data_IF_296683653043
#
_entry.id   IF_296683653043
#
_cell.length_a   1.000
_cell.length_b   1.000
_cell.length_c   1.000
_cell.angle_alpha   90.00
_cell.angle_beta   90.00
_cell.angle_gamma   90.00
#
_symmetry.space_group_name_H-M   'P 1'
#
loop_
_entity.id
_entity.type
_entity.pdbx_description
1 polymer ?
#
# COMPACT_ATOMS: atom_id res chain seq x y z
N UNK A 1 -25.83 -5.96 23.45
CA UNK A 1 -26.50 -5.10 22.55
C UNK A 1 -27.71 -4.71 22.38
N UNK A 2 -28.45 -5.94 22.06
CA UNK A 2 -29.58 -6.36 21.85
C UNK A 2 -30.27 -5.81 22.90
N UNK A 3 -30.35 -5.87 24.29
CA UNK A 3 -30.75 -5.58 25.30
C UNK A 3 -30.60 -4.20 25.68
N UNK A 4 -29.40 -3.17 25.44
CA UNK A 4 -29.47 -2.14 25.30
C UNK A 4 -29.64 -1.20 24.53
N UNK A 5 -29.83 -1.57 23.36
CA UNK A 5 -31.30 -0.89 22.31
C UNK A 5 -32.47 -1.10 22.72
N UNK A 6 -33.25 -2.31 23.48
CA UNK A 6 -34.42 -2.21 24.04
C UNK A 6 -34.42 -0.89 24.84
N UNK A 7 -33.58 -0.84 26.19
CA UNK A 7 -33.42 0.26 26.91
C UNK A 7 -33.68 1.39 26.59
N UNK A 8 -32.76 2.01 26.04
CA UNK A 8 -32.54 2.93 25.43
C UNK A 8 -33.82 3.40 24.40
N UNK A 9 -34.54 2.92 23.40
CA UNK A 9 -35.67 3.45 22.75
C UNK A 9 -36.73 3.80 23.77
N UNK A 10 -37.38 2.64 24.72
CA UNK A 10 -38.22 2.78 25.65
C UNK A 10 -38.03 3.98 26.57
N UNK A 11 -36.73 4.36 26.76
CA UNK A 11 -36.11 5.71 27.54
C UNK A 11 -36.60 6.99 27.19
N UNK A 12 -36.73 6.90 25.37
CA UNK A 12 -36.84 8.57 24.85
C UNK A 12 -38.56 8.64 24.42
N UNK A 13 -39.03 7.15 24.52
CA UNK A 13 -40.69 7.79 24.59
C UNK A 13 -41.11 7.76 26.51
N UNK A 14 -40.79 7.24 27.31
CA UNK A 14 -40.94 7.21 28.99
C UNK A 14 -40.14 9.30 28.73
N UNK A 15 -39.42 9.57 28.34
CA UNK A 15 -38.98 11.11 28.74
C UNK A 15 -39.82 11.82 27.64
N UNK A 16 -40.14 11.61 26.33
CA UNK A 16 -41.58 12.52 25.57
C UNK A 16 -42.65 12.23 26.10
N UNK A 17 -43.26 11.34 26.79
CA UNK A 17 -44.64 11.15 27.53
C UNK A 17 -44.37 12.17 28.88
N UNK A 18 -43.19 12.06 29.66
CA UNK A 18 -43.32 12.91 30.69
C UNK A 18 -42.80 14.06 30.47
N UNK A 19 -42.14 14.90 29.75
CA UNK A 19 -42.81 16.08 29.20
C UNK A 19 -43.64 16.64 28.65
N UNK A 20 -44.61 15.61 27.61
CA UNK A 20 -45.75 15.95 27.28
C UNK A 20 -47.25 16.10 28.41
N UNK A 21 -47.15 15.33 29.51
CA UNK A 21 -47.40 15.84 30.97
C UNK A 21 -47.46 16.95 31.72
N UNK A 22 -46.10 17.41 31.65
CA UNK A 22 -46.04 18.02 32.40
C UNK A 22 -45.92 19.17 32.07
N UNK A 23 -46.09 20.13 30.50
CA UNK A 23 -46.72 20.49 29.37
C UNK A 23 -48.11 21.28 30.08
N UNK A 24 -49.00 19.50 29.85
CA UNK A 24 -50.26 19.62 29.85
C UNK A 24 -50.41 19.70 30.91
N UNK A 25 -50.13 19.48 32.34
CA UNK A 25 -49.47 19.92 33.65
C UNK A 25 -50.03 21.37 34.02
N UNK A 26 -48.58 22.32 33.43
CA UNK A 26 -49.01 23.97 33.30
C UNK A 26 -49.81 24.35 33.01
N UNK A 27 -50.48 23.83 31.93
CA UNK A 27 -51.32 24.73 30.87
C UNK A 27 -52.61 24.15 31.63
N UNK A 28 -53.14 23.13 32.08
CA UNK A 28 -54.15 22.95 32.68
C UNK A 28 -54.91 22.91 33.89
N UNK A 29 -53.86 22.34 34.98
CA UNK A 29 -54.16 22.86 36.61
C UNK A 29 -54.26 24.30 36.90
N UNK A 30 -53.40 24.83 36.28
CA UNK A 30 -54.20 26.68 36.86
C UNK A 30 -55.61 26.73 36.76
N UNK A 31 -55.75 26.78 35.12
CA UNK A 31 -57.30 26.57 35.05
C UNK A 31 -58.31 26.00 35.59
N UNK A 32 -58.52 24.60 36.16
CA UNK A 32 -58.92 23.28 36.35
C UNK A 32 -58.81 24.11 37.75
N UNK A 33 -57.78 24.54 38.70
CA UNK A 33 -57.95 24.63 39.81
C UNK A 33 -58.68 25.89 40.23
N UNK A 34 -58.85 27.08 39.28
CA UNK A 34 -59.31 28.43 39.30
C UNK A 34 -61.14 28.34 39.22
N UNK A 35 -61.03 27.10 38.29
CA UNK A 35 -62.73 27.59 37.88
C UNK A 35 -63.97 26.54 38.91
N UNK A 36 -63.67 25.54 40.19
CA UNK A 36 -64.44 25.05 40.69
C UNK A 36 -64.19 25.53 42.22
N UNK A 37 -65.50 25.57 42.78
CA UNK A 37 -66.16 26.08 43.81
C UNK A 37 -65.71 24.65 44.94
N UNK A 38 -64.17 24.22 44.68
CA UNK A 38 -64.02 23.37 46.39
C UNK A 38 -63.99 24.05 47.36
N UNK A 39 -64.54 23.23 48.56
CA UNK A 39 -64.85 23.44 49.90
C UNK A 39 -63.57 24.17 50.76
N UNK A 40 -62.40 24.39 49.62
CA UNK A 40 -60.75 25.49 50.06
C UNK A 40 -61.39 26.82 50.03
N UNK A 41 -60.67 27.52 51.02
CA UNK A 41 -60.81 28.69 50.86
C UNK A 41 -59.36 29.38 50.90
N UNK A 42 -59.34 29.41 49.40
CA UNK A 42 -58.04 30.54 48.84
C UNK A 42 -57.81 31.60 49.35
N UNK A 43 -58.25 32.59 50.54
CA UNK A 43 -57.83 33.22 51.14
C UNK A 43 -56.31 33.80 50.81
N UNK A 44 -55.72 32.40 51.79
CA UNK A 44 -54.34 32.17 51.75
C UNK A 44 -53.74 31.30 51.02
N UNK A 45 -53.73 31.20 49.50
CA UNK A 45 -53.05 30.39 48.91
C UNK A 45 -51.81 30.38 49.06
N UNK A 46 -51.22 31.76 49.14
CA UNK A 46 -50.04 31.80 49.41
C UNK A 46 -48.86 30.99 49.79
N UNK A 47 -49.49 30.78 51.09
CA UNK A 47 -48.85 29.98 52.02
C UNK A 47 -48.98 28.29 51.84
N UNK A 48 -50.23 28.07 51.60
CA UNK A 48 -50.27 26.30 50.37
C UNK A 48 -48.80 26.09 49.26
N UNK A 49 -49.10 27.45 48.41
CA UNK A 49 -48.14 27.21 47.10
C UNK A 49 -46.52 27.24 47.81
N UNK A 50 -46.35 28.27 49.54
CA UNK A 50 -44.87 27.96 49.83
C UNK A 50 -44.69 26.74 50.18
N UNK A 51 -45.69 26.02 50.65
CA UNK A 51 -45.42 24.79 51.21
C UNK A 51 -45.32 23.53 50.68
N UNK A 52 -45.98 24.09 49.00
CA UNK A 52 -45.97 22.56 48.02
C UNK A 52 -44.25 23.15 47.44
N UNK A 53 -44.01 24.45 47.12
CA UNK A 53 -43.03 24.48 46.54
C UNK A 53 -41.29 24.43 47.18
N UNK A 54 -41.40 25.01 49.05
CA UNK A 54 -40.49 24.28 49.86
C UNK A 54 -39.98 22.71 49.37
N UNK A 55 -41.58 21.89 49.50
CA UNK A 55 -41.11 20.48 49.41
C UNK A 55 -40.68 19.84 48.11
N UNK A 56 -41.81 20.07 47.09
CA UNK A 56 -41.61 19.81 45.62
C UNK A 56 -40.21 20.39 44.81
N UNK A 57 -39.47 21.49 45.22
CA UNK A 57 -38.22 21.59 44.85
C UNK A 57 -37.45 20.87 45.22
N UNK A 58 -36.96 20.94 46.12
CA UNK A 58 -35.74 19.85 46.21
C UNK A 58 -35.74 18.98 46.06
N UNK A 59 -37.10 18.13 45.94
CA UNK A 59 -37.01 17.16 45.39
C UNK A 59 -36.71 16.81 43.71
N UNK A 60 -37.70 17.75 42.63
CA UNK A 60 -37.41 18.16 41.33
C UNK A 60 -35.88 18.15 40.91
N UNK A 61 -35.42 19.23 42.18
CA UNK A 61 -33.54 19.26 41.94
C UNK A 61 -33.18 18.20 42.02
N UNK A 62 -33.28 17.66 43.25
CA UNK A 62 -32.74 16.29 43.18
C UNK A 62 -32.97 15.47 42.10
N UNK A 63 -33.63 15.16 41.19
CA UNK A 63 -34.93 14.36 40.03
C UNK A 63 -33.59 14.98 39.17
N UNK A 64 -33.39 16.06 39.34
CA UNK A 64 -32.99 17.09 37.85
C UNK A 64 -30.80 16.56 37.97
N UNK A 65 -30.72 16.69 39.46
CA UNK A 65 -29.26 16.63 39.25
C UNK A 65 -28.70 14.94 38.93
N UNK A 66 -29.56 13.86 39.18
CA UNK A 66 -29.33 12.91 38.74
C UNK A 66 -29.58 12.44 36.87
N UNK A 67 -30.86 12.91 36.40
CA UNK A 67 -30.95 13.29 35.45
C UNK A 67 -29.47 13.53 34.58
N UNK A 68 -29.07 14.50 34.93
CA UNK A 68 -28.26 15.55 34.45
C UNK A 68 -26.82 14.61 34.67
N UNK A 69 -26.59 13.79 35.61
CA UNK A 69 -25.44 13.10 35.82
C UNK A 69 -25.85 11.99 34.77
N UNK A 70 -26.91 11.25 34.44
CA UNK A 70 -27.29 10.38 33.45
C UNK A 70 -26.69 10.79 32.28
N UNK A 71 -27.42 12.12 31.61
CA UNK A 71 -26.70 12.63 30.74
C UNK A 71 -25.48 12.85 30.23
N UNK A 72 -24.82 13.37 31.01
CA UNK A 72 -23.64 13.60 31.07
C UNK A 72 -22.61 12.55 30.98
N UNK A 73 -23.01 11.22 31.52
CA UNK A 73 -22.29 9.78 31.24
C UNK A 73 -22.48 9.12 30.06
N UNK A 74 -23.64 9.27 29.70
CA UNK A 74 -23.90 9.12 28.08
C UNK A 74 -23.41 10.09 27.20
N UNK A 75 -23.09 11.38 27.31
CA UNK A 75 -22.41 11.96 26.56
C UNK A 75 -21.27 11.61 26.97
N UNK A 76 -20.26 11.07 27.77
CA UNK A 76 -18.72 10.92 27.87
C UNK A 76 -18.45 9.77 27.13
N UNK A 77 -19.62 8.95 27.27
CA UNK A 77 -19.56 7.18 26.25
C UNK A 77 -19.77 7.63 24.53
N UNK A 78 -20.27 8.88 24.46
CA UNK A 78 -20.56 8.88 23.18
C UNK A 78 -18.93 10.01 22.65
N UNK A 79 -18.59 10.60 23.88
CA UNK A 79 -17.39 11.67 23.07
C UNK A 79 -16.13 10.51 22.94
N UNK A 80 -15.88 9.35 24.08
CA UNK A 80 -15.04 8.16 23.61
C UNK A 80 -15.47 7.56 22.68
N UNK A 81 -16.16 7.33 21.89
CA UNK A 81 -16.77 7.07 20.76
C UNK A 81 -15.93 7.66 19.45
N UNK A 82 -16.39 8.52 20.17
CA UNK A 82 -16.23 9.77 18.61
C UNK A 82 -14.37 9.60 18.43
N UNK A 83 -13.65 9.86 19.44
CA UNK A 83 -12.23 9.94 19.52
C UNK A 83 -12.05 8.78 18.92
N UNK A 84 -12.38 7.32 19.15
CA UNK A 84 -12.10 6.33 18.25
C UNK A 84 -11.97 6.19 17.03
N UNK A 85 -13.46 6.78 16.66
CA UNK A 85 -13.82 6.92 14.95
C UNK A 85 -12.78 8.16 14.92
N UNK A 86 -12.51 9.11 15.12
CA UNK A 86 -11.41 9.91 14.53
C UNK A 86 -10.02 9.83 14.61
N UNK A 87 -9.92 8.59 15.55
CA UNK A 87 -8.29 7.83 15.40
C UNK A 87 -8.33 6.95 13.94
N UNK A 88 -9.28 5.83 13.76
CA UNK A 88 -10.35 5.30 12.48
C UNK A 88 -9.71 5.67 11.22
N UNK A 89 -10.43 6.81 11.50
CA UNK A 89 -10.37 8.35 10.15
C UNK A 89 -9.38 8.75 9.73
N UNK A 90 -8.46 9.15 10.82
CA UNK A 90 -6.91 9.64 10.53
C UNK A 90 -5.76 9.00 10.18
N UNK A 91 -5.87 7.56 10.60
CA UNK A 91 -5.23 6.73 9.93
C UNK A 91 -5.68 6.21 8.41
N UNK A 92 -7.16 6.05 7.94
CA UNK A 92 -7.57 5.89 6.94
C UNK A 92 -7.16 6.55 5.86
N UNK A 93 -7.37 8.62 6.08
CA UNK A 93 -7.22 9.17 5.19
C UNK A 93 -5.65 9.16 5.11
N UNK A 94 -4.65 9.03 5.88
CA UNK A 94 -3.14 8.90 5.91
C UNK A 94 -2.96 7.66 5.09
N UNK A 95 -3.53 6.11 4.76
CA UNK A 95 -3.45 5.48 4.31
C UNK A 95 -3.90 5.02 2.52
N UNK A 96 -5.09 6.01 2.40
CA UNK A 96 -5.08 6.27 1.54
C UNK A 96 -4.46 7.58 0.43
N UNK A 97 -4.20 8.18 1.05
CA UNK A 97 -3.12 9.44 0.83
C UNK A 97 -1.56 8.42 0.28
N UNK A 98 -1.38 7.76 1.07
CA UNK A 98 0.03 6.76 0.88
C UNK A 98 -0.22 6.00 -0.46
N UNK A 99 -1.74 5.47 -0.68
CA UNK A 99 -1.75 4.35 -1.66
C UNK A 99 -1.78 5.36 -3.42
N UNK A 100 -2.18 6.52 -2.99
CA UNK A 100 -2.31 7.81 -3.95
C UNK A 100 -0.73 8.13 -4.61
N UNK A 101 -0.05 8.37 -3.43
CA UNK A 101 1.51 8.90 -3.54
C UNK A 101 1.81 7.46 -4.12
N UNK A 102 1.90 5.85 -3.99
CA UNK A 102 2.17 4.96 -4.19
C UNK A 102 1.92 4.95 -6.14
N UNK A 103 0.64 5.22 -6.82
CA UNK A 103 -0.17 5.16 -7.85
C UNK A 103 0.37 6.79 -8.70
N UNK A 104 0.90 7.08 -8.00
CA UNK A 104 1.68 8.35 -8.79
C UNK A 104 3.07 8.65 -8.76
N UNK A 105 3.94 7.29 -8.20
CA UNK A 105 5.44 7.35 -7.94
C UNK A 105 5.39 6.87 -9.33
N UNK A 106 4.11 5.28 -9.47
CA UNK A 106 4.58 4.58 -10.67
C UNK A 106 4.45 5.16 -11.83
N UNK A 107 2.99 6.20 -12.25
CA UNK A 107 2.64 7.15 -13.06
C UNK A 107 3.67 8.13 -13.34
N UNK A 108 4.17 8.82 -12.90
CA UNK A 108 5.20 9.81 -12.51
C UNK A 108 6.73 8.95 -12.82
N UNK A 109 7.05 7.75 -12.84
CA UNK A 109 8.30 6.99 -12.76
C UNK A 109 8.45 7.06 -14.72
N UNK A 110 9.66 8.00 -15.35
CA UNK A 110 10.14 8.10 -16.47
C UNK A 110 11.29 8.02 -16.47
N UNK A 111 11.54 7.67 -18.26
CA UNK A 111 12.50 7.63 -18.58
C UNK A 111 13.22 8.23 -19.83
N UNK A 112 13.58 9.68 -20.03
CA UNK A 112 13.91 10.70 -20.94
C UNK A 112 15.18 9.89 -21.72
N UNK A 113 15.72 9.82 -22.71
CA UNK A 113 16.60 9.23 -23.70
C UNK A 113 16.19 10.29 -24.80
N UNK A 114 17.50 10.19 -25.94
CA UNK A 114 17.42 10.30 -27.17
C UNK A 114 17.65 9.36 -27.88
N UNK A 115 16.87 8.91 -29.05
CA UNK A 115 17.00 7.59 -30.06
C UNK A 115 17.18 8.09 -31.30
N UNK A 116 18.16 7.36 -32.06
CA UNK A 116 18.44 7.96 -33.50
C UNK A 116 17.47 6.71 -34.46
N UNK A 117 16.70 7.29 -35.37
CA UNK A 117 16.02 6.77 -36.08
C UNK A 117 16.75 7.18 -37.85
N UNK A 118 17.01 5.81 -38.24
CA UNK A 118 17.64 5.60 -39.32
C UNK A 118 16.42 5.60 -40.34
N UNK A 119 16.20 6.29 -40.92
CA UNK A 119 15.12 6.15 -42.28
C UNK A 119 15.52 5.65 -43.80
N UNK A 120 14.62 4.33 -44.14
CA UNK A 120 14.89 3.85 -44.98
C UNK A 120 14.03 4.29 -46.33
N UNK A 121 14.57 5.01 -47.07
CA UNK A 121 14.50 5.20 -48.09
C UNK A 121 13.46 4.02 -49.32
N UNK A 122 12.00 4.60 -48.91
CA UNK A 122 11.30 3.66 -50.24
C UNK A 122 11.74 3.97 -51.29
N UNK A 123 12.42 3.31 -52.20
CA UNK A 123 12.90 3.32 -53.62
C UNK A 123 12.02 2.74 -54.60
N UNK A 124 11.20 3.39 -55.27
CA UNK A 124 10.48 2.62 -56.14
C UNK A 124 11.33 2.52 -57.59
N UNK A 125 12.58 1.96 -57.87
CA UNK A 125 13.08 1.12 -58.39
C UNK A 125 13.99 0.45 -58.64
N UNK A 126 14.06 -1.04 -59.47
CA UNK A 126 15.21 -1.58 -59.74
C UNK A 126 16.51 -1.26 -60.07
N UNK A 127 17.28 -0.69 -59.07
CA UNK A 127 18.59 -1.01 -59.60
C UNK A 127 19.67 -1.19 -58.16
N UNK A 128 20.98 -2.03 -58.69
CA UNK A 128 21.79 -1.91 -57.20
C UNK A 128 22.57 -0.73 -56.03
N UNK A 129 22.64 -0.94 -54.93
CA UNK A 129 22.68 -0.28 -54.08
C UNK A 129 23.76 0.45 -54.35
N UNK A 130 24.06 1.61 -54.05
CA UNK A 130 25.13 2.82 -53.33
C UNK A 130 24.47 3.27 -52.15
N UNK A 131 25.04 2.90 -51.08
CA UNK A 131 24.74 3.23 -49.51
C UNK A 131 24.81 4.91 -49.40
N UNK A 132 23.63 5.11 -49.93
CA UNK A 132 23.34 6.96 -49.43
C UNK A 132 23.40 6.35 -48.06
N UNK A 133 24.34 7.88 -47.43
CA UNK A 133 23.80 8.26 -46.25
C UNK A 133 22.55 7.66 -45.75
N UNK A 134 21.82 6.66 -44.45
CA UNK A 134 20.28 7.39 -44.04
C UNK A 134 20.32 8.63 -43.73
N UNK A 135 19.33 9.10 -43.69
CA UNK A 135 19.40 10.91 -42.94
C UNK A 135 18.87 10.22 -41.25
N UNK A 136 19.78 10.11 -40.59
CA UNK A 136 19.45 10.19 -39.02
C UNK A 136 18.88 11.40 -38.52
N UNK A 137 17.50 10.61 -38.18
CA UNK A 137 17.10 11.61 -37.09
C UNK A 137 16.75 11.72 -36.02
N UNK A 138 17.42 12.63 -34.65
CA UNK A 138 17.06 12.54 -33.13
C UNK A 138 15.85 12.66 -32.80
N UNK A 139 15.26 11.82 -32.03
CA UNK A 139 13.64 11.73 -31.57
C UNK A 139 14.04 11.83 -29.63
N UNK A 140 13.58 12.35 -28.89
CA UNK A 140 13.00 12.62 -27.58
C UNK A 140 12.54 11.09 -27.15
N UNK A 141 12.50 10.76 -26.61
CA UNK A 141 11.69 9.14 -26.34
C UNK A 141 11.69 9.74 -25.11
N UNK A 142 10.38 9.28 -24.41
CA UNK A 142 9.55 9.40 -23.40
C UNK A 142 8.89 7.93 -22.56
N UNK A 143 9.21 7.24 -21.89
CA UNK A 143 8.88 6.22 -21.43
C UNK A 143 8.09 6.01 -20.01
N UNK A 144 6.86 5.78 -19.46
CA UNK A 144 6.62 6.15 -18.68
C UNK A 144 5.68 4.73 -18.22
N UNK A 145 5.35 5.01 -16.40
CA UNK A 145 4.51 3.82 -16.00
C UNK A 145 4.83 2.33 -15.70
N UNK A 146 3.77 1.72 -16.38
CA UNK A 146 4.10 0.00 -15.90
C UNK A 146 5.39 -0.26 -17.28
N UNK A 147 5.10 0.40 -18.16
CA UNK A 147 6.06 -0.45 -19.59
C UNK A 147 7.70 0.26 -18.92
N UNK A 148 7.86 0.91 -17.84
CA UNK A 148 9.58 1.07 -16.93
C UNK A 148 9.40 0.01 -16.53
N UNK A 149 8.71 -0.80 -15.53
CA UNK A 149 8.61 -2.09 -14.81
C UNK A 149 8.89 -2.93 -15.52
N UNK A 150 7.93 -3.67 -16.54
CA UNK A 150 7.91 -4.72 -17.22
C UNK A 150 9.72 -4.49 -18.22
N UNK A 151 10.08 -3.30 -18.37
CA UNK A 151 12.10 -3.40 -19.45
C UNK A 151 12.82 -3.92 -18.32
N UNK A 152 12.48 -2.74 -16.96
CA UNK A 152 13.33 -3.65 -15.65
C UNK A 152 13.50 -4.53 -14.93
N UNK A 153 12.55 -5.52 -15.14
CA UNK A 153 12.95 -6.65 -15.00
C UNK A 153 13.30 -6.97 -16.22
N UNK A 154 12.97 -7.21 -17.46
CA UNK A 154 14.14 -7.81 -18.19
C UNK A 154 15.51 -7.28 -18.39
N UNK A 155 15.31 -6.03 -18.39
CA UNK A 155 16.80 -5.59 -18.16
C UNK A 155 17.87 -6.54 -16.74
N UNK A 156 17.45 -6.74 -15.53
CA UNK A 156 17.22 -7.00 -14.54
C UNK A 156 18.03 -8.68 -15.18
N UNK A 157 17.17 -9.74 -16.02
CA UNK A 157 17.37 -10.90 -16.40
C UNK A 157 18.33 -10.62 -17.54
N UNK A 158 18.15 -9.78 -18.04
CA UNK A 158 19.94 -9.99 -18.75
C UNK A 158 20.85 -9.42 -17.96
N UNK A 159 20.70 -8.69 -16.81
CA UNK A 159 22.23 -8.67 -16.61
C UNK A 159 22.54 -10.39 -15.44
N UNK A 160 21.65 -10.74 -14.59
CA UNK A 160 21.87 -12.17 -14.57
C UNK A 160 22.32 -12.99 -15.64
N UNK A 161 22.08 -13.22 -16.85
CA UNK A 161 22.76 -13.94 -17.89
C UNK A 161 24.02 -13.31 -18.07
N UNK A 162 23.84 -11.77 -18.26
CA UNK A 162 25.53 -11.28 -18.52
C UNK A 162 26.36 -11.76 -17.47
N UNK A 163 26.40 -11.42 -16.18
CA UNK A 163 27.18 -11.69 -14.85
C UNK A 163 27.37 -13.40 -14.79
N UNK A 164 26.58 -14.11 -14.84
CA UNK A 164 26.49 -15.36 -14.91
C UNK A 164 27.90 -16.47 -16.31
N UNK A 165 27.71 -14.98 -17.02
CA UNK A 165 28.38 -15.82 -18.31
C UNK A 165 29.98 -15.20 -17.48
N UNK A 166 30.29 -13.93 -17.20
CA UNK A 166 31.21 -13.36 -16.78
C UNK A 166 31.74 -14.36 -15.70
N UNK A 167 31.32 -14.74 -14.98
CA UNK A 167 31.03 -15.18 -13.50
C UNK A 167 30.70 -16.70 -13.12
N UNK A 168 31.07 -17.26 -13.73
CA UNK A 168 30.29 -19.00 -14.05
C UNK A 168 30.21 -19.30 -12.44
N UNK A 169 28.90 -20.46 -11.96
CA UNK A 169 28.97 -19.93 -10.65
C UNK A 169 29.24 -21.29 -10.36
N UNK A 170 30.20 -21.99 -9.32
CA UNK A 170 30.82 -23.11 -9.24
C UNK A 170 29.89 -23.66 -7.67
N UNK A 171 28.88 -23.00 -6.98
CA UNK A 171 28.28 -23.68 -5.95
C UNK A 171 27.06 -22.03 -5.98
N UNK A 172 26.38 -22.73 -4.93
CA UNK A 172 24.87 -21.84 -5.01
C UNK A 172 25.37 -20.35 -4.02
N UNK A 173 26.10 -20.58 -3.50
CA UNK A 173 26.65 -19.23 -2.49
C UNK A 173 27.15 -18.37 -3.74
N UNK A 174 28.37 -19.01 -4.53
CA UNK A 174 28.31 -17.90 -5.70
C UNK A 174 27.54 -17.38 -7.11
N UNK A 175 26.61 -18.58 -6.99
CA UNK A 175 25.88 -17.98 -7.81
C UNK A 175 24.87 -16.65 -7.00
N UNK A 176 24.35 -16.78 -5.66
CA UNK A 176 24.11 -15.68 -4.98
C UNK A 176 24.98 -14.29 -4.80
N UNK A 177 25.99 -14.04 -4.66
CA UNK A 177 26.51 -13.12 -4.93
C UNK A 177 26.72 -12.94 -6.27
N UNK A 178 26.72 -13.84 -7.43
CA UNK A 178 26.44 -13.17 -8.73
C UNK A 178 25.12 -12.55 -9.16
N UNK A 179 24.20 -13.00 -8.73
CA UNK A 179 22.52 -12.19 -9.00
C UNK A 179 23.13 -10.63 -7.97
N UNK A 180 23.44 -11.15 -6.65
CA UNK A 180 23.93 -9.66 -5.84
C UNK A 180 24.44 -8.52 -6.76
N UNK A 181 25.50 -9.30 -7.39
CA UNK A 181 26.48 -8.07 -8.44
C UNK A 181 25.48 -7.63 -10.02
N UNK A 182 24.43 -8.61 -10.07
CA UNK A 182 23.66 -8.67 -11.30
C UNK A 182 22.45 -7.72 -10.69
N UNK A 183 22.28 -7.02 -9.79
CA UNK A 183 21.21 -6.20 -8.99
C UNK A 183 22.09 -5.02 -9.09
N UNK A 184 23.33 -4.92 -8.94
CA UNK A 184 24.23 -4.01 -8.45
C UNK A 184 24.21 -2.99 -10.08
N UNK A 185 24.38 -4.27 -11.05
CA UNK A 185 24.39 -3.56 -12.52
C UNK A 185 22.87 -2.68 -12.63
N UNK A 186 22.18 -4.00 -12.61
CA UNK A 186 20.52 -2.69 -12.88
C UNK A 186 20.35 -2.04 -12.38
N UNK A 187 20.41 -1.68 -10.56
CA UNK A 187 20.19 -0.61 -9.73
C UNK A 187 21.16 0.78 -10.19
N UNK A 188 22.53 0.47 -10.22
CA UNK A 188 23.39 1.54 -10.09
C UNK A 188 23.55 1.78 -11.01
N UNK A 189 23.72 0.89 -12.69
CA UNK A 189 23.96 0.85 -13.46
C UNK A 189 25.65 0.77 -13.78
N UNK A 190 26.25 0.28 -15.27
CA UNK A 190 27.53 0.02 -15.54
C UNK A 190 28.32 1.09 -15.05
N UNK A 191 28.27 2.16 -15.53
CA UNK A 191 29.24 3.35 -14.90
C UNK A 191 29.12 4.02 -13.50
N UNK A 192 28.61 3.06 -12.60
CA UNK A 192 28.54 3.62 -10.96
C UNK A 192 29.93 2.68 -10.58
N UNK A 193 30.29 3.84 -9.60
CA UNK A 193 31.42 3.79 -8.68
C UNK A 193 31.31 2.36 -8.24
N UNK A 194 29.94 2.28 -7.68
CA UNK A 194 29.55 0.49 -6.95
C UNK A 194 29.45 -0.29 -7.44
N UNK A 195 29.11 -0.59 -8.58
CA UNK A 195 29.23 -2.00 -9.61
C UNK A 195 30.88 -1.72 -9.72
N UNK A 196 31.66 -0.95 -10.37
CA UNK A 196 33.18 -0.84 -10.91
C UNK A 196 33.39 -1.74 -9.42
N UNK A 197 33.54 -1.38 -8.38
CA UNK A 197 33.77 -1.42 -7.18
C UNK A 197 34.23 -3.58 -7.10
N UNK A 198 32.80 -4.12 -7.80
CA UNK A 198 33.04 -5.01 -7.48
C UNK A 198 33.49 -6.00 -8.31
N UNK A 199 33.71 -5.41 -9.75
CA UNK A 199 33.75 -6.20 -10.99
C UNK A 199 35.08 -5.83 -11.27
N UNK A 200 36.10 -5.16 -10.65
CA UNK A 200 37.68 -4.40 -10.76
C UNK A 200 38.19 -5.29 -12.21
N UNK A 201 38.29 -6.98 -11.52
CA UNK A 201 38.92 -7.79 -12.85
C UNK A 201 38.56 -8.11 -14.18
N UNK A 202 37.36 -8.13 -14.21
CA UNK A 202 36.36 -8.34 -15.08
C UNK A 202 35.66 -6.95 -16.08
N UNK A 203 36.11 -5.99 -15.20
CA UNK A 203 35.11 -4.95 -15.96
C UNK A 203 35.14 -4.54 -17.35
N UNK A 204 36.37 -5.16 -18.21
CA UNK A 204 36.37 -4.64 -19.64
C UNK A 204 35.56 -5.73 -20.47
N UNK A 205 35.50 -6.84 -19.77
CA UNK A 205 34.52 -7.75 -20.23
C UNK A 205 33.37 -7.77 -20.08
N UNK A 206 32.60 -7.24 -19.00
CA UNK A 206 31.43 -6.83 -18.69
C UNK A 206 31.24 -5.24 -20.08
N UNK A 207 32.24 -4.68 -19.90
CA UNK A 207 32.31 -3.45 -21.16
C UNK A 207 31.61 -3.98 -22.52
N UNK A 208 32.29 -5.18 -22.67
CA UNK A 208 32.05 -6.05 -24.05
C UNK A 208 30.67 -5.91 -24.42
N UNK A 209 30.34 -6.63 -23.85
CA UNK A 209 28.92 -7.62 -23.45
C UNK A 209 28.02 -6.64 -23.68
N UNK A 210 28.08 -5.52 -22.69
CA UNK A 210 27.18 -4.18 -22.29
C UNK A 210 27.73 -3.00 -23.77
N UNK A 211 28.57 -2.77 -24.34
CA UNK A 211 28.37 -2.64 -25.79
C UNK A 211 27.51 -3.06 -26.98
N UNK A 212 28.03 -4.47 -26.46
CA UNK A 212 27.31 -5.10 -27.71
C UNK A 212 25.48 -5.09 -27.77
N UNK A 213 25.29 -5.20 -26.36
CA UNK A 213 23.50 -4.85 -26.27
C UNK A 213 23.10 -3.63 -26.45
N UNK A 214 23.94 -2.81 -25.95
CA UNK A 214 23.45 -1.11 -26.37
C UNK A 214 23.42 -1.33 -28.26
N UNK A 215 24.44 -1.68 -29.44
CA UNK A 215 24.40 -1.24 -30.42
C UNK A 215 22.87 -2.27 -30.90
N UNK A 216 22.78 -3.46 -30.45
CA UNK A 216 21.45 -4.03 -30.54
C UNK A 216 20.09 -3.66 -30.59
N UNK A 217 20.27 -2.48 -29.51
CA UNK A 217 19.22 -1.47 -28.81
C UNK A 217 18.99 -0.80 -30.22
N UNK A 218 19.83 -0.29 -30.09
CA UNK A 218 20.43 1.31 -31.26
C UNK A 218 19.63 0.54 -32.22
N UNK A 219 20.05 -0.50 -32.80
CA UNK A 219 19.61 -0.76 -34.18
C UNK A 219 18.14 -0.95 -34.30
N UNK A 220 17.39 -1.07 -33.17
CA UNK A 220 16.12 -2.10 -33.48
C UNK A 220 15.10 -0.98 -34.33
N UNK A 221 15.80 0.28 -34.71
CA UNK A 221 14.84 1.26 -35.53
C UNK A 221 15.57 1.32 -37.02
N UNK A 222 16.46 0.78 -37.57
CA UNK A 222 16.81 0.29 -38.92
C UNK A 222 16.52 -0.52 -39.81
N UNK A 223 15.24 -0.72 -39.29
CA UNK A 223 14.53 -2.09 -40.29
C UNK A 223 15.05 -3.31 -40.13
N UNK A 224 16.19 -3.47 -39.84
CA UNK A 224 16.65 -5.00 -39.65
C UNK A 224 15.93 -5.71 -38.66
N UNK A 225 15.68 -6.96 -38.73
CA UNK A 225 14.93 -8.12 -37.70
C UNK A 225 15.47 -8.39 -36.88
N UNK A 226 15.69 -8.10 -35.62
CA UNK A 226 16.13 -8.26 -34.46
C UNK A 226 15.38 -9.58 -34.21
N UNK A 227 15.87 -10.26 -33.69
CA UNK A 227 15.91 -11.83 -33.25
C UNK A 227 15.68 -12.35 -31.81
N UNK A 228 16.11 -10.90 -31.36
CA UNK A 228 16.06 -10.60 -29.64
C UNK A 228 14.68 -9.93 -29.41
N UNK A 229 13.93 -11.02 -28.66
CA UNK A 229 12.79 -10.75 -27.77
C UNK A 229 13.20 -9.21 -27.19
N UNK A 230 13.73 -9.18 -26.67
CA UNK A 230 14.39 -8.50 -25.01
C UNK A 230 14.09 -6.98 -25.64
N UNK A 231 14.12 -7.00 -27.03
CA UNK A 231 14.74 -5.37 -27.35
C UNK A 231 13.38 -4.56 -27.56
N UNK A 232 12.45 -5.50 -27.71
CA UNK A 232 10.44 -5.28 -27.74
C UNK A 232 9.96 -4.57 -26.17
N UNK A 233 10.49 -5.14 -25.26
CA UNK A 233 10.24 -5.13 -23.72
C UNK A 233 11.00 -4.20 -23.58
N UNK A 234 12.54 -3.99 -23.48
CA UNK A 234 13.23 -3.32 -23.06
C UNK A 234 12.89 -2.29 -23.82
N UNK A 235 12.33 -0.79 -23.78
CA UNK A 235 12.31 -0.20 -24.64
C UNK A 235 13.09 1.46 -24.18
N UNK A 236 13.96 1.41 -23.15
CA UNK A 236 15.08 2.16 -22.65
C UNK A 236 16.79 1.54 -22.77
N UNK A 237 17.65 2.71 -23.27
CA UNK A 237 18.77 2.23 -23.23
C UNK A 237 18.79 1.58 -22.04
N UNK A 238 19.86 0.14 -22.07
CA UNK A 238 19.79 -0.67 -21.11
C UNK A 238 21.30 -0.60 -20.52
N UNK A 239 21.48 -0.72 -19.07
CA UNK A 239 22.38 -0.82 -18.18
C UNK A 239 22.79 0.73 -17.35
N UNK A 240 21.78 1.57 -17.83
CA UNK A 240 21.91 3.15 -17.15
C UNK A 240 21.40 2.96 -15.67
N UNK A 241 21.12 2.12 -15.14
CA UNK A 241 20.97 2.30 -14.08
C UNK A 241 19.33 2.63 -13.12
N UNK A 242 18.48 2.34 -12.44
CA UNK A 242 17.46 2.62 -11.67
C UNK A 242 17.57 3.55 -10.36
N UNK A 243 18.78 4.01 -10.17
CA UNK A 243 19.27 4.69 -8.67
C UNK A 243 17.50 5.62 -8.55
N UNK A 244 18.02 6.13 -9.44
CA UNK A 244 16.90 7.94 -9.31
C UNK A 244 15.50 7.57 -9.00
N UNK A 245 14.90 6.06 -9.03
CA UNK A 245 13.28 5.68 -9.46
C UNK A 245 13.16 4.83 -8.46
N UNK A 246 13.78 3.97 -8.53
CA UNK A 246 12.77 2.75 -7.25
C UNK A 246 13.53 3.20 -6.15
N UNK A 247 14.09 3.82 -5.29
CA UNK A 247 14.20 3.95 -3.78
C UNK A 247 12.95 4.51 -3.67
N UNK A 248 12.19 5.62 -4.66
CA UNK A 248 10.68 6.42 -3.82
C UNK A 248 9.85 5.08 -4.00
N UNK A 249 9.74 4.46 -5.18
CA UNK A 249 8.88 3.30 -4.71
C UNK A 249 9.01 2.60 -3.96
N UNK A 250 9.72 1.91 -3.93
CA UNK A 250 10.24 0.64 -2.42
C UNK A 250 10.10 1.23 -1.05
N UNK A 251 10.59 2.88 -0.66
CA UNK A 251 9.87 3.85 0.37
C UNK A 251 8.94 3.53 0.53
N UNK A 252 8.30 3.99 -0.76
CA UNK A 252 6.82 4.62 -0.34
C UNK A 252 6.10 3.44 0.31
N UNK A 253 6.26 1.83 -0.87
CA UNK A 253 5.36 0.98 -0.06
C UNK A 253 6.13 -0.04 1.19
N UNK A 254 7.43 0.42 1.38
CA UNK A 254 7.92 0.01 2.92
C UNK A 254 7.00 1.08 3.98
N UNK A 255 6.72 2.24 4.14
CA UNK A 255 6.36 3.15 4.82
C UNK A 255 4.65 2.81 4.66
N UNK A 256 4.07 2.77 4.13
CA UNK A 256 2.80 2.36 3.86
C UNK A 256 2.46 1.00 4.82
N UNK A 257 3.38 -0.03 4.64
CA UNK A 257 3.35 -0.68 5.52
C UNK A 257 3.69 -1.16 6.87
N UNK A 258 5.01 0.06 7.35
CA UNK A 258 4.60 0.32 8.73
C UNK A 258 3.52 1.12 9.05
N UNK A 259 2.90 1.82 8.03
CA UNK A 259 1.93 2.43 9.03
C UNK A 259 0.90 1.58 9.22
N UNK A 260 0.48 0.63 8.32
CA UNK A 260 -0.83 -0.81 8.62
C UNK A 260 0.11 -1.34 9.89
N UNK A 261 1.11 -1.49 10.31
CA UNK A 261 1.79 -2.43 11.09
C UNK A 261 1.56 -1.70 12.09
N UNK A 262 2.25 -0.39 12.57
CA UNK A 262 2.06 0.72 13.83
C UNK A 262 0.51 1.18 13.69
N UNK A 263 -0.15 0.63 13.44
CA UNK A 263 -1.77 0.81 13.70
C UNK A 263 -2.29 -0.11 14.47
N UNK A 264 -1.67 -1.58 14.69
CA UNK A 264 -2.16 -2.71 15.04
C UNK A 264 -2.05 -2.52 16.91
N UNK A 265 -1.00 -1.69 17.04
CA UNK A 265 -0.45 -1.35 18.28
C UNK A 265 -1.46 -0.11 18.98
N UNK A 266 -1.82 1.09 18.16
CA UNK A 266 -2.27 1.98 18.46
C UNK A 266 -3.60 2.02 18.37
N UNK A 267 -4.44 1.82 17.53
CA UNK A 267 -5.97 2.02 17.23
C UNK A 267 -6.52 0.60 17.67
N UNK A 268 -7.78 0.95 17.83
CA UNK A 268 -8.50 -0.39 18.03
C UNK A 268 -9.56 -1.14 16.90
N UNK A 269 -8.09 -1.22 15.77
CA UNK A 269 -8.35 -2.38 14.78
C UNK A 269 -8.31 -3.81 15.00
N UNK A 270 -9.39 -4.07 14.48
CA UNK A 270 -9.41 -5.77 14.37
C UNK A 270 -8.40 -6.43 13.63
N UNK A 271 -7.29 -7.62 13.82
CA UNK A 271 -6.34 -7.86 13.28
C UNK A 271 -6.80 -8.41 11.52
N UNK A 272 -8.36 -8.62 11.23
CA UNK A 272 -8.89 -9.00 10.23
C UNK A 272 -9.04 -7.54 9.18
N UNK A 273 -9.41 -6.20 10.39
CA UNK A 273 -9.43 -5.24 9.16
C UNK A 273 -8.20 -4.39 8.92
N UNK A 274 -7.05 -5.09 9.50
CA UNK A 274 -5.45 -4.95 9.47
C UNK A 274 -5.33 -5.40 7.52
N UNK A 275 -5.46 -6.62 7.91
CA UNK A 275 -5.46 -7.72 6.72
C UNK A 275 -6.23 -7.04 5.32
N UNK A 276 -7.11 -6.85 5.44
CA UNK A 276 -8.03 -5.76 4.28
C UNK A 276 -7.22 -4.66 3.94
N UNK A 277 -6.80 -3.52 4.87
CA UNK A 277 -5.89 -2.69 4.35
C UNK A 277 -4.56 -3.33 3.41
N UNK A 278 -4.16 -4.27 4.09
CA UNK A 278 -2.92 -5.12 3.15
C UNK A 278 -3.39 -5.47 1.72
N UNK A 279 -4.33 -6.19 2.07
CA UNK A 279 -4.87 -6.77 0.21
C UNK A 279 -4.94 -5.25 -0.22
N UNK A 280 -5.98 -4.27 0.38
CA UNK A 280 -6.14 -2.79 -0.53
C UNK A 280 -4.61 -2.55 -1.22
N UNK A 281 -3.48 -2.63 -0.58
CA UNK A 281 -2.59 -2.07 -1.03
C UNK A 281 -1.77 -2.87 -2.28
N UNK A 282 -1.93 -4.54 -1.30
CA UNK A 282 -1.34 -5.33 -2.48
C UNK A 282 -2.29 -5.70 -4.15
N UNK A 283 -2.93 -4.92 -4.06
CA UNK A 283 -4.50 -5.35 -5.14
C UNK A 283 -3.80 -4.05 -6.08
N UNK A 284 -3.35 -3.24 -5.69
CA UNK A 284 -2.88 -2.43 -6.73
C UNK A 284 -1.34 -2.50 -7.57
N UNK A 285 -0.76 -3.50 -6.91
CA UNK A 285 0.73 -4.29 -7.45
C UNK A 285 -0.04 -5.24 -8.20
N UNK A 286 0.94 -4.94 -9.30
CA UNK A 286 1.35 -6.02 -10.56
C UNK A 286 2.14 -7.19 -10.16
N UNK A 287 2.07 -8.17 -10.95
CA UNK A 287 2.82 -9.52 -10.84
C UNK A 287 4.62 -9.11 -10.82
N UNK A 288 4.76 -8.29 -11.85
CA UNK A 288 6.02 -7.67 -11.88
C UNK A 288 6.47 -6.71 -10.95
N UNK A 289 5.41 -6.14 -10.30
CA UNK A 289 5.60 -5.26 -9.17
C UNK A 289 6.25 -6.01 -8.16
N UNK A 290 5.53 -7.02 -7.90
CA UNK A 290 5.75 -7.91 -6.81
C UNK A 290 6.82 -8.76 -6.93
N UNK A 291 6.96 -9.08 -7.83
CA UNK A 291 8.73 -9.61 -9.07
C UNK A 291 9.51 -8.65 -8.19
N UNK A 292 9.69 -7.51 -8.66
CA UNK A 292 10.84 -6.74 -8.41
C UNK A 292 10.40 -6.22 -7.05
N UNK A 293 9.73 -6.66 -6.20
CA UNK A 293 9.76 -6.37 -4.58
C UNK A 293 10.78 -7.47 -3.79
N UNK A 294 10.33 -8.81 -4.53
CA UNK A 294 11.07 -10.19 -4.19
C UNK A 294 12.56 -10.09 -4.76
N UNK A 295 13.17 -9.55 -5.78
CA UNK A 295 14.66 -9.30 -6.46
C UNK A 295 15.14 -8.11 -5.39
N UNK A 296 14.38 -7.29 -5.15
CA UNK A 296 14.94 -6.15 -4.27
C UNK A 296 15.66 -6.54 -2.54
N UNK A 297 14.05 -7.36 -2.02
CA UNK A 297 14.27 -8.33 -0.93
C UNK A 297 15.52 -9.12 -0.79
N UNK A 298 15.88 -9.96 -2.32
CA UNK A 298 16.56 -11.09 -2.04
C UNK A 298 18.12 -10.80 -2.01
N UNK A 299 18.24 -9.46 -3.29
CA UNK A 299 19.40 -9.22 -3.69
C UNK A 299 20.07 -7.63 -3.70
N UNK A 300 19.02 -6.59 -3.25
CA UNK A 300 19.15 -5.40 -3.05
C UNK A 300 19.12 -4.94 -1.49
N UNK A 301 17.98 -3.89 -1.43
CA UNK A 301 18.34 -3.15 -0.17
C UNK A 301 17.16 -3.42 1.01
N UNK A 302 16.18 -4.56 0.17
CA UNK A 302 15.16 -4.44 0.93
C UNK A 302 14.98 -5.71 1.86
N UNK A 303 16.18 -6.33 2.61
CA UNK A 303 16.60 -7.52 3.54
C UNK A 303 15.76 -7.15 4.55
N UNK A 304 14.98 -6.00 5.14
CA UNK A 304 14.70 -5.17 6.11
C UNK A 304 12.67 -5.70 6.02
N UNK A 305 12.33 -6.15 5.02
CA UNK A 305 11.12 -6.60 4.62
C UNK A 305 10.76 -7.72 4.99
N UNK A 306 11.43 -8.38 4.95
CA UNK A 306 11.12 -9.80 5.62
C UNK A 306 12.57 -10.47 6.52
N UNK A 307 12.30 -11.01 7.58
CA UNK A 307 13.37 -11.64 8.40
C UNK A 307 12.63 -13.08 8.29
N UNK A 308 13.37 -13.92 7.85
CA UNK A 308 12.41 -15.01 7.60
C UNK A 308 12.86 -16.57 8.68
N UNK A 309 13.47 -16.08 9.71
CA UNK A 309 13.37 -17.49 10.68
C UNK A 309 13.50 -16.52 12.23
N UNK A 310 12.74 -15.29 12.31
CA UNK A 310 12.47 -14.76 14.01
C UNK A 310 10.93 -14.17 14.21
N UNK A 311 10.40 -14.68 14.65
CA UNK A 311 9.02 -14.32 15.40
C UNK A 311 9.15 -13.07 16.26
N UNK A 312 10.02 -12.40 16.52
CA UNK A 312 9.97 -11.10 17.26
C UNK A 312 11.20 -10.05 15.84
N UNK A 313 10.89 -10.65 14.66
CA UNK A 313 11.03 -9.67 13.29
C UNK A 313 10.59 -8.81 13.55
N UNK A 314 10.66 -7.41 13.37
CA UNK A 314 9.27 -6.63 13.68
C UNK A 314 8.42 -5.98 12.04
N UNK A 315 9.22 -6.63 10.91
CA UNK A 315 8.62 -6.46 9.38
C UNK A 315 8.73 -8.01 8.90
N UNK A 316 6.99 -8.46 8.72
CA UNK A 316 6.92 -9.72 8.31
C UNK A 316 6.20 -9.63 6.87
N UNK A 317 6.73 -8.28 6.26
CA UNK A 317 5.33 -8.01 5.04
C UNK A 317 5.70 -8.93 4.06
N UNK A 318 6.20 -10.00 3.75
CA UNK A 318 6.20 -10.90 2.56
C UNK A 318 5.52 -12.05 3.09
N UNK A 319 5.83 -12.19 4.44
CA UNK A 319 5.05 -14.21 4.92
C UNK A 319 3.87 -13.31 5.52
N UNK A 320 3.78 -12.39 6.79
CA UNK A 320 2.76 -12.55 7.46
C UNK A 320 1.51 -11.49 6.62
N UNK A 321 1.90 -10.44 5.86
CA UNK A 321 1.12 -9.98 5.08
C UNK A 321 1.52 -10.06 3.93
N UNK A 322 1.78 -11.07 3.49
CA UNK A 322 1.27 -11.77 2.00
C UNK A 322 1.75 -11.01 0.91
N UNK A 323 3.07 -9.93 0.87
CA UNK A 323 2.89 -8.76 0.17
C UNK A 323 3.25 -9.04 -1.78
N UNK A 324 3.67 -10.59 -1.30
CA UNK A 324 3.98 -10.97 -2.85
C UNK A 324 3.56 -12.35 -2.90
N UNK A 325 1.69 -12.17 -3.06
CA UNK A 325 0.82 -12.98 -3.02
C UNK A 325 0.74 -13.79 -4.56
N UNK A 326 0.99 -12.75 -5.38
CA UNK A 326 -0.08 -12.82 -6.78
C UNK A 326 1.65 -12.85 -7.62
N UNK A 327 2.78 -13.44 -6.95
CA UNK A 327 4.03 -13.49 -7.95
C UNK A 327 3.55 -14.48 -8.75
N UNK A 328 3.98 -14.40 -9.86
CA UNK A 328 4.06 -15.61 -10.46
C UNK A 328 5.48 -16.24 -11.25
N UNK A 329 4.84 -17.62 -9.89
CA UNK A 329 6.54 -18.43 -9.58
C UNK A 329 7.02 -18.63 -10.84
N UNK A 330 6.16 -19.43 -11.30
CA UNK A 330 6.73 -19.99 -12.87
C UNK A 330 7.59 -18.89 -14.01
N UNK A 331 7.30 -17.32 -13.78
CA UNK A 331 8.07 -16.57 -14.47
C UNK A 331 9.33 -16.24 -14.29
N UNK A 332 9.32 -16.34 -12.83
CA UNK A 332 10.87 -16.34 -12.17
C UNK A 332 12.01 -16.67 -13.12
N UNK A 333 12.68 -15.95 -13.27
CA UNK A 333 14.28 -16.22 -13.67
C UNK A 333 15.05 -17.93 -12.78
N UNK A 334 15.37 -18.44 -13.78
CA UNK A 334 16.16 -19.75 -12.98
C UNK A 334 17.15 -19.90 -12.41
N UNK A 335 17.82 -18.48 -12.58
CA UNK A 335 19.12 -17.75 -11.46
C UNK A 335 18.85 -17.55 -10.11
N UNK A 336 16.93 -17.39 -9.92
CA UNK A 336 16.57 -16.42 -8.53
C UNK A 336 16.17 -17.90 -7.91
N UNK A 337 16.38 -17.80 -6.71
CA UNK A 337 15.98 -18.68 -5.98
C UNK A 337 14.36 -18.54 -5.73
N UNK A 338 13.78 -19.54 -6.01
CA UNK A 338 11.71 -19.74 -5.86
C UNK A 338 11.64 -19.14 -4.71
N UNK A 339 10.62 -18.45 -4.55
CA UNK A 339 9.99 -17.77 -3.20
C UNK A 339 9.59 -19.02 -2.65
N UNK A 340 8.74 -19.64 -3.11
CA UNK A 340 8.38 -20.80 -2.43
C UNK A 340 9.58 -21.86 -1.68
N UNK A 341 10.68 -22.13 -2.29
CA UNK A 341 11.77 -22.58 -1.76
C UNK A 341 12.09 -22.04 -0.52
N UNK A 342 12.36 -20.24 -0.92
CA UNK A 342 12.78 -19.82 -0.06
C UNK A 342 12.22 -19.68 1.51
N UNK A 343 10.46 -19.23 1.17
CA UNK A 343 9.69 -19.34 2.62
C UNK A 343 9.57 -20.55 3.09
N UNK A 344 9.96 -21.92 3.02
CA UNK A 344 9.64 -23.11 2.77
C UNK A 344 9.56 -23.64 4.10
N UNK A 345 10.22 -23.00 5.13
CA UNK A 345 10.12 -23.37 6.61
C UNK A 345 8.97 -22.08 7.11
N UNK A 346 8.59 -21.18 6.69
CA UNK A 346 7.28 -20.26 7.28
C UNK A 346 6.08 -21.02 6.91
N UNK A 347 5.91 -21.12 5.59
CA UNK A 347 5.25 -22.01 4.40
C UNK A 347 4.74 -23.48 5.50
N UNK A 348 5.82 -24.46 5.95
CA UNK A 348 5.21 -25.46 6.32
C UNK A 348 4.95 -25.65 8.41
N UNK A 349 5.05 -24.05 8.19
CA UNK A 349 4.95 -23.91 10.38
C UNK A 349 3.34 -22.84 10.37
N UNK A 350 3.26 -22.20 9.09
CA UNK A 350 1.91 -21.26 9.16
C UNK A 350 1.36 -21.40 8.33
N UNK A 351 1.33 -21.72 7.14
CA UNK A 351 0.35 -21.85 5.99
C UNK A 351 -0.55 -23.22 5.84
N UNK A 352 -1.87 -23.11 5.94
CA UNK A 352 -2.90 -24.11 5.42
C UNK A 352 -2.89 -24.24 3.88
N UNK A 353 -3.57 -25.62 3.28
CA UNK A 353 -4.06 -25.25 2.30
C UNK A 353 -5.86 -24.29 2.14
N UNK A 354 -6.21 -23.62 2.61
CA UNK A 354 -7.42 -22.75 3.06
C UNK A 354 -6.30 -21.69 3.06
N UNK A 355 -5.50 -21.37 3.25
CA UNK A 355 -4.67 -20.09 3.49
C UNK A 355 -3.18 -20.09 3.25
N UNK A 356 -3.37 -20.28 1.88
CA UNK A 356 -1.54 -20.11 1.27
C UNK A 356 -0.96 -19.12 1.55
N UNK A 357 0.60 -19.15 1.09
CA UNK A 357 1.41 -17.86 1.31
C UNK A 357 1.35 -17.01 0.12
N UNK A 358 1.33 -17.91 -1.13
CA UNK A 358 0.86 -17.99 -2.47
C UNK A 358 -0.36 -18.31 -3.20
N UNK A 359 -0.82 -17.50 -4.65
CA UNK A 359 -2.31 -17.32 -4.90
C UNK A 359 -2.08 -18.75 -5.48
N UNK A 360 -1.31 -18.99 -5.85
CA UNK A 360 -0.92 -20.69 -6.77
C UNK A 360 -0.79 -21.72 -6.35
N UNK A 361 -0.51 -21.20 -4.76
CA UNK A 361 -0.32 -22.31 -3.83
C UNK A 361 0.87 -22.72 -3.20
N UNK A 362 0.96 -23.59 -2.21
CA UNK A 362 2.20 -23.26 -1.61
C UNK A 362 3.24 -24.95 -1.67
N UNK A 363 2.81 -25.40 -2.44
CA UNK A 363 2.93 -27.21 -2.84
C UNK A 363 4.46 -27.25 -3.75
#
# INVERSE_FOLDING_TARGET
MENENYIERNSNKIAFIAILILIIGILVLPWALSQHHWKFSFKNTGQIGDTIGGITAPLIGLISAILIYLAFKVQIRANLEIQKQFKIQQFEDKFYSMLEFHRDNINNMSIQFSDIIEFEYVKDSLQPRKKSSTPKSRRDVEIRGMDIINGMITEFELALELIEQVFLPKNKKQEEENNRIAFLLFFHGFESKIFRKYTSDKYNSIKGSITHYRRVFERRHSGDFIKEYWVHTIKFPPFHGHESRLPHYFRNLFQTLNLVKDSTDKIPLSKNSIMDYVRMLRSQLSNSEQYLVYINYRYGYGKSWDKTLDKNSNNQFLTLYKMIHNIQIDNISRQIENPQIHFSNYIKSFCTEEDPLFEWGDS
#
